data_IF_600848221976
#
_entry.id   IF_600848221976
#
_cell.length_a   1.000
_cell.length_b   1.000
_cell.length_c   1.000
_cell.angle_alpha   90.00
_cell.angle_beta   90.00
_cell.angle_gamma   90.00
#
_symmetry.space_group_name_H-M   'P 1'
#
loop_
_entity.id
_entity.type
_entity.pdbx_description
1 polymer ?
#
# COMPACT_ATOMS: atom_id res chain seq x y z
N UNK A 1 4.50 4.66 13.62
CA UNK A 1 5.31 3.60 12.90
C UNK A 1 6.45 3.46 12.57
N UNK A 2 7.63 3.49 13.38
CA UNK A 2 8.68 3.42 13.24
C UNK A 2 8.96 2.11 12.37
N UNK A 3 9.30 2.61 10.83
CA UNK A 3 10.72 1.34 10.03
C UNK A 3 11.74 1.79 10.92
N UNK A 4 12.20 0.70 11.59
CA UNK A 4 13.36 0.46 12.07
C UNK A 4 13.80 0.14 10.82
N UNK A 5 15.22 0.82 10.35
CA UNK A 5 16.14 0.28 9.51
C UNK A 5 16.61 -1.06 10.15
N UNK A 6 17.53 -1.91 10.19
CA UNK A 6 18.07 -2.67 11.14
C UNK A 6 19.31 -2.65 10.82
N UNK A 7 19.55 -1.15 11.54
CA UNK A 7 21.01 -1.07 11.39
C UNK A 7 21.07 -0.48 13.32
N UNK A 8 22.31 -1.42 13.80
CA UNK A 8 22.35 -1.02 14.73
C UNK A 8 24.21 -0.12 14.67
N UNK A 9 23.94 0.90 15.04
CA UNK A 9 24.65 1.95 15.16
C UNK A 9 25.65 1.64 16.97
N UNK A 10 26.60 1.32 16.81
CA UNK A 10 27.57 1.18 17.86
C UNK A 10 28.57 2.18 17.88
N UNK A 11 28.36 3.22 19.32
CA UNK A 11 29.56 3.87 19.43
C UNK A 11 30.72 3.73 18.89
N UNK A 12 31.50 4.68 18.67
CA UNK A 12 33.07 4.49 18.15
C UNK A 12 33.76 3.81 19.29
N UNK A 13 34.18 2.61 18.85
CA UNK A 13 34.96 1.58 20.34
C UNK A 13 33.96 0.20 20.15
N UNK A 14 33.48 -0.30 19.47
CA UNK A 14 33.17 -1.38 18.97
C UNK A 14 31.44 -1.59 18.59
N UNK A 15 31.50 -3.00 17.87
CA UNK A 15 29.62 -3.00 17.94
C UNK A 15 29.91 -3.57 16.25
N UNK A 16 28.91 -4.74 15.90
CA UNK A 16 28.31 -5.32 14.98
C UNK A 16 27.12 -4.12 14.21
N UNK A 17 27.15 -3.78 12.49
CA UNK A 17 26.41 -3.28 11.38
C UNK A 17 26.07 -4.37 10.98
N UNK A 18 24.33 -4.62 11.55
CA UNK A 18 23.82 -5.57 10.78
C UNK A 18 22.97 -4.99 9.72
N UNK A 19 23.68 -4.99 8.34
CA UNK A 19 22.68 -4.50 7.29
C UNK A 19 21.94 -5.89 6.55
N UNK A 20 20.94 -6.13 6.18
CA UNK A 20 20.23 -6.88 5.29
C UNK A 20 20.62 -8.34 5.58
N UNK A 21 20.43 -8.82 6.21
CA UNK A 21 21.65 -10.10 6.44
C UNK A 21 22.85 -10.13 6.12
N UNK A 22 23.55 -8.89 5.95
CA UNK A 22 24.83 -8.72 5.93
C UNK A 22 25.67 -8.41 6.96
N UNK A 23 27.07 -8.95 7.38
CA UNK A 23 27.69 -8.78 8.88
C UNK A 23 28.82 -7.94 7.62
N UNK A 24 28.84 -6.31 8.18
CA UNK A 24 30.27 -5.60 7.71
C UNK A 24 31.15 -5.30 8.25
N UNK A 25 32.37 -5.89 8.10
CA UNK A 25 33.29 -5.60 8.55
C UNK A 25 33.83 -4.35 8.80
N UNK A 26 33.97 -3.50 9.98
CA UNK A 26 33.99 -2.29 10.12
C UNK A 26 35.42 -2.02 11.56
N UNK A 27 35.24 -3.02 12.17
CA UNK A 27 36.04 -2.19 13.07
C UNK A 27 36.96 -3.95 13.85
N UNK A 28 37.49 -4.28 14.72
CA UNK A 28 38.55 -5.29 15.34
C UNK A 28 37.37 -6.08 16.21
N UNK A 29 36.27 -5.17 16.90
CA UNK A 29 35.26 -6.47 17.53
C UNK A 29 34.39 -6.79 16.52
N UNK A 30 34.12 -6.31 15.28
CA UNK A 30 33.05 -6.71 14.45
C UNK A 30 33.72 -8.37 13.92
N UNK A 31 35.59 -8.54 14.15
CA UNK A 31 36.26 -9.74 13.64
C UNK A 31 35.52 -10.70 14.70
N UNK A 32 35.56 -11.02 16.01
CA UNK A 32 35.17 -11.88 16.75
C UNK A 32 33.60 -12.41 16.24
N UNK A 33 32.69 -11.38 15.84
CA UNK A 33 31.76 -12.05 15.31
C UNK A 33 31.31 -12.82 14.26
N UNK A 34 32.02 -12.09 13.47
CA UNK A 34 32.41 -13.19 12.35
C UNK A 34 33.15 -14.33 12.31
N UNK A 35 34.18 -14.37 12.81
CA UNK A 35 35.20 -15.73 13.36
C UNK A 35 33.81 -16.65 13.99
N UNK A 36 33.19 -16.04 14.94
CA UNK A 36 32.42 -16.92 15.66
C UNK A 36 30.82 -17.73 14.42
N UNK A 37 30.56 -16.57 13.60
CA UNK A 37 29.51 -17.04 13.02
C UNK A 37 30.07 -17.79 11.60
N UNK A 38 31.29 -17.39 11.10
CA UNK A 38 31.87 -18.09 10.09
C UNK A 38 32.23 -19.89 10.90
N UNK A 39 32.87 -19.84 11.82
CA UNK A 39 33.35 -20.93 12.23
C UNK A 39 31.83 -21.86 12.71
N UNK A 40 30.43 -21.47 12.86
CA UNK A 40 29.32 -21.93 12.91
C UNK A 40 28.62 -22.23 11.50
N UNK A 41 29.39 -21.69 10.54
CA UNK A 41 28.63 -21.98 9.00
C UNK A 41 27.48 -21.30 8.71
N UNK A 42 27.14 -20.24 9.34
CA UNK A 42 26.11 -19.42 8.92
C UNK A 42 26.38 -18.15 7.98
N UNK A 43 27.12 -18.30 7.53
CA UNK A 43 27.44 -17.26 5.56
C UNK A 43 27.04 -18.55 5.14
N UNK A 44 26.80 -17.97 3.47
CA UNK A 44 26.54 -18.45 2.43
C UNK A 44 28.17 -18.73 2.42
N UNK A 45 28.64 -19.66 1.18
CA UNK A 45 30.37 -20.42 1.61
C UNK A 45 30.35 -20.76 -0.01
N UNK A 46 31.43 -20.57 -0.04
CA UNK A 46 32.56 -21.11 -1.54
C UNK A 46 31.86 -22.33 -1.44
N UNK A 47 32.66 -22.89 -2.88
CA UNK A 47 33.09 -24.28 -2.67
C UNK A 47 34.02 -25.07 -1.55
N UNK A 48 34.78 -24.44 -1.31
CA UNK A 48 36.22 -24.72 -0.38
C UNK A 48 35.19 -24.66 1.52
N UNK A 49 34.18 -24.53 1.45
CA UNK A 49 33.26 -24.32 2.55
C UNK A 49 33.67 -22.86 3.32
N UNK A 50 34.21 -21.84 2.84
CA UNK A 50 34.97 -20.34 3.12
C UNK A 50 33.46 -19.28 3.44
N UNK A 51 33.32 -18.80 4.31
CA UNK A 51 32.54 -17.63 3.50
C UNK A 51 32.42 -16.64 2.48
N UNK A 52 31.53 -16.64 1.74
CA UNK A 52 31.54 -15.05 0.90
C UNK A 52 31.89 -14.19 1.17
N UNK A 53 32.78 -13.54 0.70
CA UNK A 53 33.31 -11.90 1.29
C UNK A 53 32.60 -11.04 0.40
N UNK A 54 32.13 -10.32 0.05
CA UNK A 54 31.85 -9.15 -0.96
C UNK A 54 31.95 -7.84 -0.54
N UNK A 55 32.01 -6.95 -1.46
CA UNK A 55 32.59 -5.74 -1.35
C UNK A 55 31.22 -4.84 -1.26
N UNK A 56 30.64 -4.85 0.11
CA UNK A 56 28.75 -4.05 0.22
C UNK A 56 29.18 -2.56 0.29
N UNK A 57 28.58 -1.62 0.12
CA UNK A 57 28.45 -0.37 0.09
C UNK A 57 28.55 0.00 1.40
N UNK A 58 29.19 -0.55 2.35
CA UNK A 58 29.72 0.27 4.03
C UNK A 58 31.30 -1.12 3.69
N UNK A 59 31.69 -1.43 3.32
CA UNK A 59 32.94 -2.38 3.34
C UNK A 59 32.63 -3.79 2.95
N UNK A 60 33.55 -4.66 3.12
CA UNK A 60 33.48 -6.05 2.86
C UNK A 60 32.62 -6.40 3.85
N UNK A 61 31.90 -7.76 3.40
CA UNK A 61 30.72 -7.92 3.76
C UNK A 61 30.31 -9.48 3.86
N UNK A 62 29.62 -10.68 4.50
CA UNK A 62 29.35 -11.61 4.42
C UNK A 62 27.68 -11.90 4.70
N UNK A 63 27.23 -12.69 3.91
CA UNK A 63 26.13 -12.77 3.74
C UNK A 63 25.30 -14.05 4.35
N UNK A 64 23.99 -13.83 5.28
CA UNK A 64 23.72 -14.99 6.36
C UNK A 64 22.85 -16.24 5.23
N UNK A 65 23.45 -17.47 5.42
CA UNK A 65 22.31 -18.09 4.96
C UNK A 65 21.08 -18.28 5.13
N UNK A 66 20.13 -18.02 5.30
CA UNK A 66 18.33 -17.85 5.28
C UNK A 66 18.12 -19.45 5.10
N UNK A 67 19.04 -20.37 4.16
CA UNK A 67 18.64 -21.83 3.63
C UNK A 67 19.15 -22.58 5.00
N UNK A 68 19.87 -21.60 5.72
CA UNK A 68 20.72 -22.49 6.87
C UNK A 68 19.74 -22.15 8.32
N UNK A 69 18.93 -23.60 8.34
CA UNK A 69 17.84 -23.02 10.20
C UNK A 69 18.30 -22.64 11.16
N UNK A 70 20.29 -23.03 11.52
CA UNK A 70 20.37 -22.79 12.95
C UNK A 70 20.96 -20.89 12.27
N UNK A 71 21.51 -20.28 10.88
CA UNK A 71 21.59 -19.07 10.95
C UNK A 71 20.41 -18.30 10.72
N UNK A 72 19.28 -19.09 10.18
CA UNK A 72 17.98 -18.49 10.66
C UNK A 72 17.68 -18.02 11.98
N UNK A 73 17.51 -19.05 12.91
CA UNK A 73 17.46 -19.09 14.12
C UNK A 73 18.06 -17.90 14.53
N UNK A 74 19.57 -17.46 14.72
CA UNK A 74 20.38 -16.60 14.81
C UNK A 74 20.38 -15.26 14.92
N UNK A 75 19.48 -15.00 13.25
CA UNK A 75 18.58 -14.13 12.89
C UNK A 75 17.73 -13.60 13.58
N UNK A 76 16.92 -14.62 13.77
CA UNK A 76 15.25 -14.10 14.42
C UNK A 76 15.58 -14.00 16.25
N UNK A 77 16.87 -14.33 17.03
CA UNK A 77 17.41 -14.05 17.87
C UNK A 77 17.58 -12.63 18.05
N UNK A 78 18.46 -11.93 16.76
CA UNK A 78 18.65 -10.70 16.77
C UNK A 78 17.50 -9.95 16.83
N UNK A 79 16.81 -10.07 15.91
CA UNK A 79 15.36 -9.09 15.72
C UNK A 79 14.80 -9.37 16.94
N UNK A 80 14.76 -10.04 17.58
CA UNK A 80 13.77 -10.27 19.24
C UNK A 80 14.66 -9.36 19.97
N UNK A 81 15.48 -9.72 20.52
CA UNK A 81 16.65 -9.06 21.21
C UNK A 81 17.25 -7.47 21.03
N UNK A 82 17.38 -6.84 20.00
CA UNK A 82 17.90 -5.64 19.17
C UNK A 82 16.30 -4.88 18.66
N UNK A 83 15.28 -5.71 18.66
CA UNK A 83 13.94 -4.77 18.13
C UNK A 83 12.61 -4.42 18.72
N UNK A 84 12.66 -6.06 19.00
CA UNK A 84 11.15 -6.24 19.57
C UNK A 84 10.98 -5.98 20.81
N UNK A 85 12.05 -6.53 21.34
CA UNK A 85 11.51 -6.33 23.00
C UNK A 85 11.97 -4.83 23.20
N UNK A 86 12.21 -3.91 22.57
CA UNK A 86 12.19 -2.54 22.65
C UNK A 86 11.33 -2.00 22.45
N UNK A 87 10.05 -2.95 21.82
CA UNK A 87 9.07 -2.25 21.71
C UNK A 87 8.82 -1.82 19.59
N UNK A 88 9.30 -2.26 18.93
CA UNK A 88 9.71 -2.31 17.72
C UNK A 88 7.87 -3.40 16.97
N UNK A 89 7.31 -2.37 16.15
CA UNK A 89 6.21 -3.22 16.11
C UNK A 89 6.16 -3.05 14.48
N UNK A 90 7.17 -2.82 13.58
CA UNK A 90 7.30 -3.34 12.29
C UNK A 90 9.09 -3.80 11.92
N UNK A 91 9.33 -4.35 10.86
CA UNK A 91 10.62 -5.00 10.65
C UNK A 91 10.67 -4.45 9.09
N UNK A 92 11.54 -3.77 8.71
CA UNK A 92 12.58 -3.54 7.16
C UNK A 92 13.19 -4.22 6.67
N UNK A 93 13.16 -4.58 5.79
CA UNK A 93 14.62 -5.43 5.15
C UNK A 93 14.84 -4.98 4.21
N UNK A 94 15.94 -3.85 4.21
CA UNK A 94 16.16 -3.44 3.12
C UNK A 94 17.88 -3.92 2.83
N UNK A 95 18.30 -3.63 1.50
CA UNK A 95 19.56 -3.62 0.91
C UNK A 95 19.44 -5.96 0.66
N UNK A 96 18.43 -6.27 0.52
CA UNK A 96 17.98 -8.02 0.44
C UNK A 96 18.47 -8.63 -1.50
N UNK A 97 18.53 -7.72 -1.94
CA UNK A 97 19.04 -8.19 -3.09
C UNK A 97 20.08 -9.70 -3.77
N UNK A 98 20.83 -9.73 -2.51
CA UNK A 98 21.72 -10.68 -2.66
C UNK A 98 22.31 -10.63 -4.02
N UNK A 99 23.43 -9.37 -3.64
CA UNK A 99 24.66 -9.16 -4.67
C UNK A 99 25.66 -9.76 -4.90
N UNK A 100 25.75 -10.75 -5.62
CA UNK A 100 27.65 -11.60 -5.63
C UNK A 100 28.16 -11.09 -6.78
N UNK A 101 29.05 -11.00 -6.89
CA UNK A 101 30.20 -10.77 -7.80
C UNK A 101 30.80 -12.25 -8.57
N UNK A 102 31.06 -12.80 -7.81
CA UNK A 102 31.59 -13.97 -8.43
C UNK A 102 30.93 -14.90 -9.38
N UNK A 103 31.19 -15.09 -10.37
CA UNK A 103 30.18 -16.24 -11.10
C UNK A 103 29.91 -17.05 -10.43
N UNK A 104 30.94 -18.02 -9.45
CA UNK A 104 31.03 -19.33 -9.25
C UNK A 104 29.97 -18.85 -8.03
N UNK A 105 29.36 -18.24 -7.41
CA UNK A 105 28.19 -17.85 -6.75
C UNK A 105 27.04 -18.17 -7.38
N UNK A 106 26.84 -17.54 -8.49
CA UNK A 106 25.94 -17.39 -9.76
C UNK A 106 25.09 -18.36 -9.65
N UNK A 107 25.55 -19.76 -9.00
CA UNK A 107 24.63 -21.23 -8.63
C UNK A 107 24.41 -21.36 -7.20
N UNK A 108 24.18 -20.59 -6.42
CA UNK A 108 23.42 -20.17 -5.17
C UNK A 108 22.48 -20.41 -5.92
N UNK A 109 21.78 -21.37 -5.15
CA UNK A 109 20.43 -21.97 -5.90
C UNK A 109 19.23 -20.88 -5.10
N UNK A 110 19.31 -20.48 -3.99
CA UNK A 110 18.50 -19.72 -2.55
C UNK A 110 18.53 -17.94 -3.45
N UNK A 111 19.70 -17.43 -4.13
CA UNK A 111 19.76 -16.56 -5.08
C UNK A 111 18.62 -15.58 -5.24
N UNK A 112 17.50 -16.07 -6.40
CA UNK A 112 16.31 -15.65 -5.93
C UNK A 112 15.38 -15.84 -5.14
N UNK A 113 15.23 -16.39 -4.23
CA UNK A 113 14.71 -16.43 -2.91
C UNK A 113 15.28 -15.91 -1.72
N UNK A 114 16.47 -15.49 -1.40
CA UNK A 114 16.99 -15.02 -0.56
C UNK A 114 16.29 -13.72 0.18
N UNK A 115 15.68 -13.00 -0.69
CA UNK A 115 14.54 -11.84 0.28
C UNK A 115 13.70 -12.60 0.77
N UNK A 116 12.76 -13.55 0.07
CA UNK A 116 11.60 -14.66 0.72
C UNK A 116 12.08 -14.90 1.89
N UNK A 117 13.33 -15.75 1.94
CA UNK A 117 13.65 -16.35 3.30
C UNK A 117 13.69 -15.56 4.63
N UNK A 118 14.34 -14.57 4.01
CA UNK A 118 15.06 -13.42 5.10
C UNK A 118 13.17 -12.82 5.67
N UNK A 119 12.41 -12.73 4.94
CA UNK A 119 11.45 -12.41 5.44
C UNK A 119 10.52 -12.90 6.29
N UNK A 120 10.64 -14.08 5.74
CA UNK A 120 9.62 -15.65 6.51
C UNK A 120 10.38 -15.60 7.73
N UNK A 121 11.80 -15.68 8.12
CA UNK A 121 12.39 -15.51 9.19
C UNK A 121 11.95 -14.02 10.01
N UNK A 122 11.83 -12.97 9.19
CA UNK A 122 11.69 -11.74 9.86
C UNK A 122 10.07 -12.11 10.29
N UNK A 123 8.84 -12.28 9.71
CA UNK A 123 7.39 -12.10 10.10
C UNK A 123 7.52 -13.28 11.24
N UNK A 124 8.23 -14.87 10.92
CA UNK A 124 8.60 -15.37 12.02
C UNK A 124 8.78 -15.00 13.87
N UNK A 125 9.70 -14.22 13.44
CA UNK A 125 10.17 -13.65 15.03
C UNK A 125 9.40 -12.79 15.53
N UNK A 126 8.48 -11.53 14.68
CA UNK A 126 7.32 -11.00 15.04
C UNK A 126 6.43 -11.75 15.49
N UNK A 127 5.88 -13.37 15.02
CA UNK A 127 4.86 -13.81 15.35
C UNK A 127 5.22 -14.42 16.77
N UNK A 128 6.30 -14.97 17.05
CA UNK A 128 6.90 -15.38 18.15
C UNK A 128 7.11 -14.85 19.35
N UNK A 129 7.11 -13.10 19.28
CA UNK A 129 7.10 -12.38 20.26
C UNK A 129 5.17 -11.46 20.42
N UNK A 130 4.83 -12.03 19.12
CA UNK A 130 3.36 -11.29 19.45
C UNK A 130 2.65 -11.86 18.60
N UNK A 131 1.91 -13.05 19.07
CA UNK A 131 1.76 -14.36 18.46
C UNK A 131 0.07 -14.16 18.07
N UNK A 132 0.00 -12.73 18.20
CA UNK A 132 -2.14 -12.75 17.92
C UNK A 132 -2.23 -11.62 16.86
N UNK A 133 -0.78 -10.75 16.61
CA UNK A 133 -0.98 -9.39 16.38
C UNK A 133 -0.75 -10.12 14.71
N UNK A 134 -1.01 -8.85 13.77
CA UNK A 134 -0.46 -9.47 12.12
C UNK A 134 0.78 -8.62 12.10
N UNK A 135 1.98 -9.28 11.61
CA UNK A 135 3.08 -9.11 11.58
C UNK A 135 3.11 -8.13 10.40
N UNK A 136 4.45 -6.66 10.57
CA UNK A 136 4.18 -5.66 9.79
C UNK A 136 5.70 -6.07 9.75
N UNK A 137 5.63 -6.31 8.22
CA UNK A 137 7.32 -6.86 7.50
C UNK A 137 7.41 -5.62 5.76
N UNK A 138 8.10 -5.01 6.12
CA UNK A 138 8.66 -4.63 4.67
C UNK A 138 10.05 -5.42 3.61
N UNK A 139 9.89 -5.37 2.47
CA UNK A 139 11.30 -6.03 2.10
C UNK A 139 11.97 -5.39 0.27
N UNK A 140 12.76 -4.62 0.41
CA UNK A 140 13.16 -4.07 -0.75
C UNK A 140 13.10 -4.86 -2.09
N UNK A 141 14.31 -6.08 -1.99
CA UNK A 141 13.73 -6.80 -2.90
C UNK A 141 12.85 -8.12 -2.69
N UNK A 142 12.04 -9.00 -3.68
CA UNK A 142 11.41 -9.52 -3.35
C UNK A 142 11.68 -10.75 -5.24
N UNK A 143 10.52 -11.73 -5.03
CA UNK A 143 10.19 -12.66 -5.86
C UNK A 143 8.76 -13.12 -5.87
N UNK A 144 7.94 -14.00 -6.54
CA UNK A 144 7.12 -14.56 -6.09
C UNK A 144 6.94 -15.40 -4.89
N UNK A 145 5.89 -15.02 -4.15
CA UNK A 145 5.52 -15.71 -3.11
C UNK A 145 5.61 -14.54 -1.64
N UNK A 146 6.36 -13.47 -1.85
CA UNK A 146 6.78 -12.64 -1.00
C UNK A 146 5.78 -11.53 -0.35
N UNK A 147 4.21 -11.65 -1.24
CA UNK A 147 3.47 -11.28 -0.21
C UNK A 147 2.79 -12.21 0.93
N UNK A 148 3.46 -13.16 0.81
CA UNK A 148 2.64 -14.04 2.48
C UNK A 148 3.21 -13.59 3.45
N UNK A 149 4.50 -12.89 3.32
CA UNK A 149 5.45 -12.21 4.56
C UNK A 149 5.68 -11.13 4.84
N UNK A 150 5.88 -10.57 3.04
CA UNK A 150 5.98 -8.68 3.63
C UNK A 150 5.36 -8.04 2.42
N UNK A 151 5.54 -6.44 2.43
CA UNK A 151 5.16 -5.97 1.48
C UNK A 151 6.40 -5.20 1.03
N UNK A 152 6.62 -4.22 -0.12
CA UNK A 152 7.54 -4.11 -0.79
C UNK A 152 7.28 -2.71 -1.28
N UNK A 153 8.36 -2.25 -1.95
CA UNK A 153 8.34 -0.75 -2.41
C UNK A 153 9.24 -0.71 -3.88
N UNK A 154 9.82 -0.04 -4.65
CA UNK A 154 10.47 0.49 -6.04
C UNK A 154 11.57 0.45 -5.43
N UNK A 155 12.15 0.64 -4.15
CA UNK A 155 13.44 0.78 -3.77
C UNK A 155 13.97 2.20 -3.60
N UNK A 156 15.19 2.74 -4.13
CA UNK A 156 16.05 4.21 -4.22
C UNK A 156 15.69 4.67 -5.83
N UNK A 157 14.58 5.20 -5.48
CA UNK A 157 14.28 6.21 -6.73
C UNK A 157 14.77 7.52 -7.42
N UNK A 158 15.08 7.47 -8.62
CA UNK A 158 15.60 9.36 -8.58
C UNK A 158 14.44 9.88 -8.97
N UNK A 159 14.61 11.07 -8.03
CA UNK A 159 13.89 12.62 -7.98
C UNK A 159 13.92 13.19 -9.30
N UNK A 160 12.97 12.28 -10.47
CA UNK A 160 12.52 13.38 -11.62
C UNK A 160 11.38 12.53 -12.10
N UNK A 161 10.46 13.41 -13.46
CA UNK A 161 9.37 12.81 -14.18
C UNK A 161 9.26 11.31 -14.71
N UNK A 162 10.29 10.81 -15.37
CA UNK A 162 10.56 10.05 -15.75
C UNK A 162 10.52 8.63 -14.95
N UNK A 163 11.39 8.44 -13.79
CA UNK A 163 10.97 7.92 -12.77
C UNK A 163 10.00 7.41 -12.01
N UNK A 164 9.10 8.91 -12.01
CA UNK A 164 7.51 8.66 -11.16
C UNK A 164 6.74 7.84 -12.32
N UNK A 165 7.08 7.97 -13.58
CA UNK A 165 6.01 7.33 -14.32
C UNK A 165 6.85 5.41 -14.99
N UNK A 166 7.96 5.82 -14.42
CA UNK A 166 8.74 4.34 -14.53
C UNK A 166 8.20 3.70 -13.31
N UNK A 167 7.68 4.19 -12.11
CA UNK A 167 7.58 3.46 -11.03
C UNK A 167 6.17 3.12 -10.71
N UNK A 168 5.48 3.72 -11.37
CA UNK A 168 3.66 3.38 -11.39
C UNK A 168 3.71 1.93 -12.22
N UNK A 169 4.02 2.04 -13.44
CA UNK A 169 3.94 0.74 -14.66
C UNK A 169 4.86 -0.51 -13.28
N UNK A 170 5.80 -0.07 -13.11
CA UNK A 170 6.21 -1.30 -12.41
C UNK A 170 5.85 -1.40 -10.80
N UNK A 171 4.98 -0.87 -10.18
CA UNK A 171 4.05 -1.31 -9.15
C UNK A 171 2.78 -1.92 -9.87
N UNK A 172 2.19 -1.69 -11.05
CA UNK A 172 1.17 -2.32 -11.33
C UNK A 172 1.72 -3.77 -11.88
N UNK A 173 2.95 -3.49 -12.52
CA UNK A 173 3.18 -5.13 -12.42
C UNK A 173 3.68 -5.81 -11.85
N UNK A 174 4.29 -5.58 -10.26
CA UNK A 174 3.74 -6.15 -9.33
C UNK A 174 2.86 -6.20 -8.62
N UNK A 175 1.61 -5.76 -8.80
CA UNK A 175 0.43 -5.53 -8.38
C UNK A 175 -0.40 -7.08 -9.09
N UNK A 176 -0.21 -7.35 -10.73
CA UNK A 176 -0.24 -8.57 -11.35
C UNK A 176 0.42 -9.78 -10.99
N UNK A 177 1.75 -9.58 -10.57
CA UNK A 177 2.51 -10.18 -10.28
C UNK A 177 1.98 -11.18 -8.93
N UNK A 178 1.04 -10.59 -7.92
CA UNK A 178 0.72 -11.15 -7.03
C UNK A 178 1.53 -10.28 -5.97
N UNK A 179 1.72 -9.21 -6.34
CA UNK A 179 2.64 -8.17 -4.76
C UNK A 179 1.77 -6.92 -4.80
N UNK A 180 0.39 -6.97 -3.89
CA UNK A 180 -0.44 -5.71 -4.68
C UNK A 180 0.12 -4.65 -3.55
N UNK A 181 0.50 -5.09 -2.42
CA UNK A 181 0.97 -4.20 -1.59
C UNK A 181 2.28 -3.20 -1.95
N UNK A 182 2.10 -2.25 -2.48
CA UNK A 182 3.35 -1.58 -3.42
C UNK A 182 3.33 -0.18 -3.17
N UNK A 183 4.11 0.43 -3.32
CA UNK A 183 4.59 2.05 -3.22
C UNK A 183 5.67 2.58 -3.57
N UNK A 184 6.06 3.81 -3.59
CA UNK A 184 6.94 4.20 -4.12
C UNK A 184 7.43 5.52 -2.81
N UNK A 185 8.65 5.94 -2.85
CA UNK A 185 9.34 7.21 -2.00
C UNK A 185 8.39 8.30 -3.04
N UNK A 186 8.01 9.05 -2.22
CA UNK A 186 6.79 9.93 -2.91
C UNK A 186 8.16 11.24 -3.03
N UNK A 187 8.65 11.66 -4.53
CA UNK A 187 8.74 12.90 -4.50
C UNK A 187 10.28 12.21 -4.94
N UNK A 188 10.72 11.04 -4.38
CA UNK A 188 11.80 10.51 -5.39
C UNK A 188 12.81 10.10 -3.87
N UNK A 189 13.70 9.25 -4.04
CA UNK A 189 14.57 8.95 -2.43
C UNK A 189 16.25 9.53 -3.08
N UNK A 190 16.78 9.11 -3.84
CA UNK A 190 17.67 10.00 -4.17
C UNK A 190 18.31 11.13 -5.17
N UNK A 191 19.00 11.91 -5.56
CA UNK A 191 19.45 12.64 -6.91
C UNK A 191 19.36 13.96 -6.73
N UNK A 192 18.92 15.02 -7.03
CA UNK A 192 18.44 16.52 -6.71
C UNK A 192 17.17 16.44 -5.77
N UNK A 193 17.05 17.66 -5.22
CA UNK A 193 16.03 17.59 -4.61
C UNK A 193 14.46 17.55 -5.55
N UNK A 194 13.65 17.44 -5.65
CA UNK A 194 12.40 17.20 -6.46
C UNK A 194 11.91 18.56 -6.73
N UNK A 195 11.69 18.89 -7.75
CA UNK A 195 11.14 20.04 -8.06
C UNK A 195 9.80 20.31 -7.68
N UNK A 196 9.43 21.39 -6.82
CA UNK A 196 7.78 21.31 -6.25
C UNK A 196 6.67 20.51 -7.15
N UNK A 197 6.33 20.68 -8.58
CA UNK A 197 5.38 19.83 -9.38
C UNK A 197 5.72 18.63 -8.67
N UNK A 198 6.84 18.21 -9.33
CA UNK A 198 7.19 16.47 -8.71
C UNK A 198 6.67 16.06 -7.63
N UNK A 199 7.07 16.73 -6.52
CA UNK A 199 6.47 16.67 -5.18
C UNK A 199 5.50 16.22 -5.07
N UNK A 200 4.36 17.47 -5.15
CA UNK A 200 2.80 17.25 -5.59
C UNK A 200 2.57 16.44 -6.15
N UNK A 201 2.96 16.38 -7.57
CA UNK A 201 2.80 14.98 -8.54
C UNK A 201 2.82 13.89 -8.15
N UNK A 202 3.71 13.43 -7.36
CA UNK A 202 4.37 12.15 -6.81
C UNK A 202 3.04 11.66 -5.55
N UNK A 203 2.41 12.79 -4.95
CA UNK A 203 1.70 12.94 -3.82
C UNK A 203 0.33 12.54 -4.51
N UNK A 204 0.24 13.16 -5.47
CA UNK A 204 -1.46 12.82 -6.04
C UNK A 204 -1.26 11.32 -6.22
N UNK A 205 -0.47 11.21 -7.19
CA UNK A 205 -0.25 9.66 -7.62
C UNK A 205 -0.08 8.21 -6.38
N UNK A 206 0.19 8.91 -5.30
CA UNK A 206 0.51 8.23 -4.23
C UNK A 206 -1.11 8.18 -3.42
N UNK A 207 -2.30 8.48 -3.32
CA UNK A 207 -3.05 9.41 -2.42
C UNK A 207 -4.06 7.81 -2.37
N UNK A 208 -3.81 6.82 -2.72
CA UNK A 208 -4.41 5.81 -3.18
C UNK A 208 -3.64 4.19 -3.00
N UNK A 209 -2.81 4.85 -3.09
CA UNK A 209 -1.12 3.20 -3.09
C UNK A 209 -1.61 3.25 -1.49
N UNK A 210 -1.04 1.69 -1.25
CA UNK A 210 -0.97 1.10 -0.33
C UNK A 210 0.39 1.26 1.06
N UNK A 211 0.84 2.62 0.05
CA UNK A 211 2.25 2.73 1.03
C UNK A 211 2.12 4.21 0.43
N UNK A 212 1.86 4.96 0.99
CA UNK A 212 2.30 6.60 1.15
C UNK A 212 3.01 7.00 2.39
N UNK A 213 4.55 7.65 1.46
CA UNK A 213 5.24 7.53 2.47
C UNK A 213 6.56 8.34 1.71
N UNK A 214 6.91 9.89 1.93
CA UNK A 214 7.77 10.49 1.50
C UNK A 214 8.89 10.16 2.53
N UNK A 215 9.88 10.00 1.78
CA UNK A 215 11.54 9.04 2.11
C UNK A 215 12.13 9.44 1.44
N UNK A 216 13.50 9.70 1.94
CA UNK A 216 14.28 10.28 1.19
C UNK A 216 16.01 10.29 1.51
N UNK A 217 17.39 10.21 0.75
CA UNK A 217 18.53 10.68 1.29
C UNK A 217 19.24 11.41 0.54
N UNK A 218 20.14 11.87 0.55
CA UNK A 218 21.16 12.65 0.02
C UNK A 218 22.62 12.91 0.27
N UNK A 219 23.72 13.22 -0.27
CA UNK A 219 24.77 13.47 0.07
C UNK A 219 24.62 14.82 0.60
N UNK A 220 24.20 15.95 0.36
CA UNK A 220 24.00 17.33 1.17
C UNK A 220 22.68 17.18 2.63
N UNK A 221 22.72 16.16 2.70
CA UNK A 221 21.89 16.01 3.95
C UNK A 221 20.56 16.52 4.28
N UNK A 222 20.00 17.06 2.84
CA UNK A 222 18.90 17.46 2.90
C UNK A 222 17.58 16.59 2.51
N UNK A 223 16.68 16.55 3.02
CA UNK A 223 15.68 15.28 3.03
C UNK A 223 14.02 15.97 2.18
N UNK A 224 13.61 15.07 1.57
CA UNK A 224 12.56 15.96 0.75
C UNK A 224 11.42 15.79 1.71
N UNK A 225 10.86 16.76 2.64
CA UNK A 225 9.93 17.05 3.72
C UNK A 225 8.10 17.51 2.96
N UNK A 226 7.13 17.16 3.61
CA UNK A 226 5.75 17.60 3.09
C UNK A 226 6.09 19.14 3.15
N UNK A 227 6.85 19.63 3.79
CA UNK A 227 6.85 21.53 3.74
C UNK A 227 8.59 21.82 3.17
N UNK A 228 8.56 20.84 2.30
CA UNK A 228 10.23 21.28 1.45
C UNK A 228 10.02 22.53 0.78
N UNK A 229 8.75 22.46 0.50
CA UNK A 229 8.20 23.51 -0.43
C UNK A 229 6.86 24.74 0.08
N UNK A 230 7.40 25.82 0.76
CA UNK A 230 6.13 26.44 1.85
C UNK A 230 4.69 26.79 0.44
N UNK A 231 4.64 27.01 -0.77
CA UNK A 231 3.92 27.54 -2.06
C UNK A 231 2.96 26.25 -1.93
N UNK A 232 3.20 24.84 -1.71
CA UNK A 232 2.49 23.42 -1.74
C UNK A 232 2.36 22.83 -0.65
N UNK A 233 3.32 23.55 0.79
CA UNK A 233 2.41 22.77 1.77
C UNK A 233 1.27 22.44 2.16
N UNK A 234 0.56 23.54 1.85
CA UNK A 234 -1.14 22.89 2.03
C UNK A 234 -1.52 21.92 1.33
N UNK A 235 -1.19 22.09 -0.35
CA UNK A 235 -1.81 20.82 -1.33
C UNK A 235 -1.14 19.53 -0.61
N UNK A 236 0.03 19.34 -0.26
CA UNK A 236 0.77 18.32 0.04
C UNK A 236 -0.24 17.65 1.76
N UNK A 237 -0.66 19.03 2.31
CA UNK A 237 -1.73 18.50 3.85
C UNK A 237 -2.48 17.64 2.80
N UNK A 238 -3.35 18.37 2.32
CA UNK A 238 -4.69 18.14 1.89
C UNK A 238 -4.43 16.39 0.74
N UNK A 239 -3.52 16.25 0.47
CA UNK A 239 -3.03 15.07 -0.41
C UNK A 239 -3.22 13.95 0.58
N UNK A 240 -2.73 14.07 2.04
CA UNK A 240 -2.19 13.42 3.07
C UNK A 240 -3.81 13.02 3.95
N UNK A 241 -4.18 14.17 3.80
CA UNK A 241 -5.79 14.45 4.28
C UNK A 241 -6.72 13.08 3.43
N UNK A 242 -6.13 13.52 2.21
CA UNK A 242 -7.06 12.51 1.03
C UNK A 242 -6.67 10.97 1.31
N UNK A 243 -5.70 10.88 1.39
CA UNK A 243 -5.31 9.63 1.59
C UNK A 243 -5.83 8.64 3.14
N UNK A 244 -5.68 9.41 4.29
CA UNK A 244 -6.54 9.10 5.20
C UNK A 244 -8.20 9.03 5.29
N UNK A 245 -8.42 10.00 4.31
CA UNK A 245 -10.06 9.91 3.99
C UNK A 245 -10.39 8.75 3.08
N UNK A 246 -9.44 8.37 1.95
CA UNK A 246 -10.16 6.88 1.09
C UNK A 246 -9.35 5.82 2.23
N UNK A 247 -8.57 5.55 3.61
CA UNK A 247 -8.42 4.77 3.85
C UNK A 247 -9.14 3.38 3.76
N UNK A 248 -10.50 3.46 4.79
CA UNK A 248 -11.07 2.43 4.76
C UNK A 248 -11.65 1.80 2.96
N UNK A 249 -11.27 2.47 1.98
CA UNK A 249 -11.33 1.94 0.61
C UNK A 249 -10.19 0.99 0.28
N UNK A 250 -9.17 1.88 0.71
CA UNK A 250 -7.98 1.11 0.20
C UNK A 250 -7.70 -0.07 1.53
N UNK A 251 -8.28 0.17 2.37
CA UNK A 251 -7.88 -0.94 3.18
C UNK A 251 -9.20 -2.42 2.59
N UNK A 252 -10.07 -2.34 2.10
CA UNK A 252 -10.80 -3.08 1.51
C UNK A 252 -10.12 -3.62 0.26
N UNK A 253 -10.26 -3.01 -0.26
CA UNK A 253 -8.94 -3.52 -1.78
C UNK A 253 -8.00 -4.36 -1.55
N UNK A 254 -6.96 -3.86 -0.03
CA UNK A 254 -5.94 -4.85 0.44
C UNK A 254 -6.51 -5.69 1.03
N UNK A 255 -7.67 -6.06 1.46
CA UNK A 255 -8.24 -7.41 1.89
C UNK A 255 -8.87 -8.18 0.97
N UNK A 256 -9.51 -7.35 0.13
CA UNK A 256 -9.85 -8.29 -1.71
C UNK A 256 -8.80 -8.82 -2.32
N UNK A 257 -7.74 -7.72 -1.98
CA UNK A 257 -6.33 -8.90 -2.79
C UNK A 257 -5.94 -9.70 -2.08
N UNK A 258 -5.95 -9.53 -0.86
CA UNK A 258 -5.35 -11.13 -0.16
C UNK A 258 -6.28 -12.40 -0.04
N UNK A 259 -7.60 -12.18 -0.36
CA UNK A 259 -8.55 -13.17 -0.34
C UNK A 259 -8.23 -13.63 -2.20
N UNK A 260 -8.26 -13.08 -3.22
CA UNK A 260 -8.57 -13.21 -4.32
C UNK A 260 -7.52 -13.13 -5.04
N UNK A 261 -6.31 -12.53 -4.53
CA UNK A 261 -5.13 -12.22 -5.61
C UNK A 261 -5.16 -10.72 -6.96
N UNK A 262 -6.45 -10.72 -6.37
CA UNK A 262 -6.79 -9.34 -7.21
C UNK A 262 -6.02 -8.09 -7.18
N UNK A 263 -4.91 -7.86 -7.99
CA UNK A 263 -4.13 -6.20 -7.78
C UNK A 263 -5.18 -5.17 -7.18
N UNK A 264 -4.69 -4.12 -6.37
CA UNK A 264 -5.43 -3.18 -5.65
C UNK A 264 -5.41 -2.00 -7.06
N UNK A 265 -4.48 -1.81 -7.62
CA UNK A 265 -4.83 -0.94 -8.89
C UNK A 265 -4.16 -1.66 -10.33
N UNK A 266 -5.26 -1.16 -10.65
CA UNK A 266 -5.64 -2.48 -12.01
C UNK A 266 -5.57 -1.77 -13.81
N UNK A 267 -4.96 -2.48 -14.28
CA UNK A 267 -4.58 -1.80 -15.16
C UNK A 267 -5.85 -1.66 -16.27
N UNK A 268 -6.14 -0.97 -17.21
CA UNK A 268 -7.92 -0.70 -17.77
C UNK A 268 -7.59 -1.64 -18.85
N UNK A 269 -6.83 -2.35 -19.42
CA UNK A 269 -7.08 -3.74 -20.15
C UNK A 269 -7.54 -4.59 -19.45
N UNK A 270 -6.93 -4.64 -18.00
CA UNK A 270 -7.00 -6.04 -17.25
C UNK A 270 -8.73 -6.32 -16.85
N UNK A 271 -9.54 -4.57 -16.55
CA UNK A 271 -10.60 -4.57 -15.59
C UNK A 271 -11.68 -4.40 -16.71
N UNK A 272 -11.10 -4.08 -18.13
CA UNK A 272 -12.20 -4.37 -19.03
C UNK A 272 -11.52 -4.98 -20.45
N UNK A 273 -11.46 -5.83 -20.05
CA UNK A 273 -10.93 -6.88 -21.49
C UNK A 273 -11.27 -6.76 -23.25
N UNK A 274 -12.54 -6.48 -23.00
CA UNK A 274 -13.61 -6.78 -24.07
C UNK A 274 -13.70 -5.02 -24.73
N UNK A 275 -13.13 -3.92 -24.00
CA UNK A 275 -12.54 -2.62 -24.28
C UNK A 275 -11.41 -2.73 -25.28
N UNK A 276 -11.65 -3.24 -26.67
CA UNK A 276 -10.28 -2.60 -27.60
C UNK A 276 -9.94 -1.57 -27.82
N UNK A 277 -10.50 -0.35 -27.06
CA UNK A 277 -10.30 1.37 -27.44
C UNK A 277 -8.88 1.59 -26.71
N UNK A 278 -8.97 0.93 -25.35
CA UNK A 278 -8.21 1.10 -23.96
C UNK A 278 -6.56 0.65 -24.57
N UNK A 279 -6.09 2.01 -24.36
CA UNK A 279 -4.35 2.24 -25.09
C UNK A 279 -3.71 1.07 -24.03
N UNK A 280 -2.79 0.23 -24.63
CA UNK A 280 -1.83 -1.04 -23.89
C UNK A 280 -0.97 0.02 -22.60
N UNK A 281 -0.01 1.40 -22.77
CA UNK A 281 0.10 2.34 -22.25
C UNK A 281 -0.74 3.09 -21.57
N UNK A 282 -1.79 2.99 -21.28
CA UNK A 282 -2.20 3.84 -20.16
C UNK A 282 -2.37 4.25 -19.11
N UNK A 283 -1.84 5.47 -18.75
CA UNK A 283 -1.39 5.82 -17.60
C UNK A 283 -2.64 5.47 -16.21
N UNK A 284 -3.78 5.69 -16.70
CA UNK A 284 -4.73 5.31 -15.70
C UNK A 284 -5.38 3.93 -15.23
N UNK A 285 -5.63 3.94 -13.90
CA UNK A 285 -5.49 2.61 -13.40
C UNK A 285 -7.50 2.62 -13.03
N UNK A 286 -7.77 1.28 -12.66
CA UNK A 286 -9.17 1.39 -11.71
C UNK A 286 -8.61 1.02 -10.55
N UNK A 287 -8.68 1.34 -9.49
CA UNK A 287 -8.26 1.29 -7.86
C UNK A 287 -9.35 0.61 -7.45
N UNK A 288 -9.30 -0.65 -7.11
CA UNK A 288 -10.34 -1.45 -6.90
C UNK A 288 -11.45 -1.90 -7.77
N UNK A 289 -12.52 -2.19 -7.79
CA UNK A 289 -13.54 -2.34 -8.47
C UNK A 289 -13.98 -0.93 -9.05
N UNK A 290 -14.08 -0.04 -8.28
CA UNK A 290 -15.10 1.17 -8.42
C UNK A 290 -14.04 3.22 -8.43
N UNK A 291 -13.16 2.92 -8.65
CA UNK A 291 -12.15 4.12 -8.65
C UNK A 291 -11.07 4.61 -9.93
N UNK A 292 -11.96 4.88 -10.93
CA UNK A 292 -10.85 5.16 -11.98
C UNK A 292 -10.02 6.48 -10.81
N UNK A 293 -8.30 5.98 -11.67
CA UNK A 293 -7.59 6.80 -10.87
C UNK A 293 -6.72 8.02 -12.09
N UNK A 294 -7.15 8.66 -12.04
CA UNK A 294 -6.31 9.84 -13.71
C UNK A 294 -4.88 10.25 -12.96
N UNK A 295 -3.97 9.85 -13.31
CA UNK A 295 -2.88 10.00 -13.09
C UNK A 295 -2.10 11.20 -14.21
N UNK A 296 -1.26 12.13 -13.87
CA UNK A 296 -0.73 13.41 -14.32
C UNK A 296 1.08 12.83 -13.89
N UNK A 297 1.33 12.48 -15.30
CA UNK A 297 2.95 11.88 -14.88
C UNK A 297 3.50 12.61 -15.61
N UNK A 298 3.54 13.68 -16.02
CA UNK A 298 4.57 14.65 -16.82
C UNK A 298 4.52 16.04 -16.29
N UNK A 299 5.59 16.79 -16.66
CA UNK A 299 5.33 18.30 -15.90
C UNK A 299 4.73 19.04 -16.69
N UNK A 300 4.18 19.64 -16.41
CA UNK A 300 3.17 20.90 -16.63
C UNK A 300 2.16 20.73 -17.10
N UNK A 301 1.13 19.63 -16.43
CA UNK A 301 0.40 19.32 -17.26
C UNK A 301 -1.14 20.16 -16.46
N UNK A 302 -1.96 20.67 -17.23
CA UNK A 302 -2.68 21.28 -17.01
C UNK A 302 -4.47 20.88 -17.38
N UNK A 303 -4.48 19.81 -18.08
CA UNK A 303 -5.21 19.12 -18.41
C UNK A 303 -4.64 17.42 -19.43
N UNK A 304 -6.01 16.69 -18.64
CA UNK A 304 -5.33 15.59 -19.74
C UNK A 304 -6.41 14.63 -19.99
N UNK A 305 -6.04 14.68 -21.29
CA UNK A 305 -7.02 13.18 -22.29
C UNK A 305 -7.36 12.03 -21.56
N UNK A 306 -8.44 11.57 -21.21
CA UNK A 306 -8.84 10.45 -20.43
C UNK A 306 -9.72 9.42 -20.92
N UNK A 307 -9.37 8.68 -21.23
CA UNK A 307 -10.37 7.43 -22.06
C UNK A 307 -10.80 6.80 -20.85
N UNK A 308 -12.26 7.21 -21.17
CA UNK A 308 -13.20 6.54 -20.35
C UNK A 308 -13.98 4.43 -20.75
N UNK A 309 -13.54 3.98 -19.77
CA UNK A 309 -13.76 2.25 -20.53
C UNK A 309 -15.00 2.28 -20.88
N UNK A 310 -15.78 1.72 -21.61
CA UNK A 310 -17.15 1.43 -22.85
C UNK A 310 -18.01 0.71 -21.70
N UNK A 311 -19.50 0.92 -21.89
CA UNK A 311 -20.09 0.12 -21.34
C UNK A 311 -20.28 0.23 -19.51
N UNK A 312 -19.93 1.69 -18.97
CA UNK A 312 -20.34 1.91 -18.03
C UNK A 312 -20.74 3.50 -18.16
N UNK A 313 -21.22 4.13 -16.78
CA UNK A 313 -21.01 5.26 -16.77
C UNK A 313 -19.82 5.71 -15.67
N UNK A 314 -18.96 6.86 -15.57
CA UNK A 314 -18.40 7.51 -15.26
C UNK A 314 -18.97 8.52 -14.44
N UNK A 315 -18.50 9.19 -13.23
CA UNK A 315 -18.91 10.02 -12.53
C UNK A 315 -17.87 10.80 -11.91
N UNK A 316 -17.79 12.06 -12.38
CA UNK A 316 -16.74 12.94 -11.52
C UNK A 316 -16.98 13.68 -10.47
N UNK A 317 -17.02 13.53 -9.15
CA UNK A 317 -17.42 14.10 -8.10
C UNK A 317 -17.18 15.50 -8.09
N UNK A 318 -15.51 16.00 -8.09
CA UNK A 318 -15.35 17.40 -8.54
C UNK A 318 -15.79 18.24 -9.69
N UNK A 319 -16.51 17.94 -10.97
CA UNK A 319 -17.08 18.84 -11.81
C UNK A 319 -18.68 18.40 -11.30
N UNK A 320 -19.34 17.18 -10.50
CA UNK A 320 -20.58 16.54 -10.14
C UNK A 320 -20.63 16.41 -11.83
N UNK A 321 -20.50 15.60 -12.46
CA UNK A 321 -20.43 15.29 -13.75
C UNK A 321 -21.02 14.10 -14.14
N UNK A 322 -21.79 13.39 -14.95
CA UNK A 322 -21.69 12.25 -15.09
C UNK A 322 -21.50 12.00 -17.01
N UNK A 323 -20.50 10.92 -17.10
CA UNK A 323 -20.11 10.76 -18.53
C UNK A 323 -20.67 9.32 -19.04
N UNK A 324 -20.74 9.41 -20.16
CA UNK A 324 -21.11 7.77 -20.68
C UNK A 324 -19.34 7.44 -21.08
N UNK A 325 -19.23 6.20 -20.31
CA UNK A 325 -18.16 5.55 -21.53
C UNK A 325 -18.08 5.39 -22.85
N UNK A 326 -16.81 4.42 -23.27
CA UNK A 326 -16.68 4.91 -24.84
C UNK A 326 -15.97 6.05 -25.42
N UNK A 327 -15.58 7.27 -24.70
CA UNK A 327 -15.24 8.16 -25.38
C UNK A 327 -14.04 8.69 -24.63
N UNK A 328 -13.35 9.49 -24.89
CA UNK A 328 -12.49 10.95 -24.57
C UNK A 328 -12.70 11.57 -23.92
N UNK A 329 -12.49 12.04 -23.24
CA UNK A 329 -12.64 13.31 -22.13
C UNK A 329 -11.95 14.48 -21.71
N UNK A 330 -11.73 15.83 -21.89
CA UNK A 330 -10.83 16.87 -21.45
C UNK A 330 -10.66 16.64 -20.18
N UNK A 331 -9.87 16.52 -19.26
CA UNK A 331 -10.40 16.85 -17.84
C UNK A 331 -8.65 17.66 -17.10
N UNK A 332 -9.18 18.76 -16.41
CA UNK A 332 -8.78 19.45 -15.87
C UNK A 332 -7.91 19.01 -14.66
N UNK A 333 -6.28 18.82 -14.76
CA UNK A 333 -5.79 18.46 -13.83
C UNK A 333 -4.77 19.52 -12.72
N UNK A 334 -4.88 20.29 -12.42
CA UNK A 334 -5.06 21.37 -11.35
C UNK A 334 -4.35 20.58 -9.86
N UNK A 335 -2.96 21.09 -9.41
CA UNK A 335 -2.45 21.10 -8.27
C UNK A 335 -2.99 21.36 -7.68
N UNK A 336 -4.38 21.57 -6.82
CA UNK A 336 -4.77 21.69 -5.99
C UNK A 336 -5.46 21.22 -4.55
N UNK A 337 -4.54 19.53 -4.30
CA UNK A 337 -4.41 19.25 -2.97
C UNK A 337 -5.73 18.06 -3.27
N UNK A 338 -6.35 17.90 -4.06
CA UNK A 338 -7.31 17.08 -4.29
C UNK A 338 -7.09 16.17 -5.73
N UNK A 339 -7.01 14.34 -5.21
CA UNK A 339 -6.77 13.32 -6.19
C UNK A 339 -8.07 13.52 -7.53
N UNK A 340 -7.35 13.00 -8.78
CA UNK A 340 -8.39 13.27 -9.63
C UNK A 340 -8.72 11.59 -10.28
N UNK A 341 -10.40 11.87 -9.37
CA UNK A 341 -10.95 10.19 -9.12
C UNK A 341 -12.36 10.78 -9.72
N UNK A 342 -12.50 9.06 -10.48
CA UNK A 342 -13.88 8.88 -11.03
C UNK A 342 -14.35 7.86 -10.85
N UNK A 343 -15.61 7.89 -10.46
CA UNK A 343 -16.52 6.49 -9.81
C UNK A 343 -17.07 5.99 -10.57
N UNK A 344 -17.09 4.89 -10.72
CA UNK A 344 -17.64 3.94 -11.65
C UNK A 344 -19.17 3.72 -11.44
N UNK A 345 -19.94 3.31 -12.99
CA UNK A 345 -21.19 2.76 -12.20
C UNK A 345 -21.73 1.63 -11.73
N UNK A 346 -22.23 1.53 -10.40
CA UNK A 346 -22.38 0.52 -9.59
C UNK A 346 -21.41 0.72 -8.07
N UNK A 347 -21.04 2.18 -8.19
CA UNK A 347 -19.50 2.31 -7.19
C UNK A 347 -20.69 2.19 -5.47
N UNK A 348 -19.17 1.44 -4.79
CA UNK A 348 -19.70 1.83 -3.46
C UNK A 348 -18.24 2.03 -2.79
N UNK A 349 -17.89 3.36 -2.49
CA UNK A 349 -16.97 3.72 -2.09
C UNK A 349 -16.69 3.87 -0.51
N UNK A 350 -16.58 3.34 0.53
CA UNK A 350 -16.38 3.37 1.96
C UNK A 350 -15.44 4.67 2.42
N UNK A 351 -15.50 5.71 2.97
CA UNK A 351 -14.36 7.04 2.98
C UNK A 351 -14.59 7.43 4.44
N UNK A 352 -13.44 7.60 4.88
CA UNK A 352 -13.58 8.17 6.54
C UNK A 352 -13.59 9.84 6.26
N UNK A 353 -14.63 10.40 6.42
CA UNK A 353 -14.85 11.80 6.09
C UNK A 353 -14.11 13.22 7.35
N UNK A 354 -13.62 12.15 8.61
CA UNK A 354 -12.70 13.11 9.35
C UNK A 354 -11.55 13.23 8.75
N UNK A 355 -10.76 12.20 8.30
CA UNK A 355 -9.77 11.89 7.76
C UNK A 355 -8.68 11.63 9.07
N UNK A 356 -9.62 11.07 9.76
CA UNK A 356 -9.43 10.70 11.09
C UNK A 356 -7.59 9.85 11.58
N UNK A 357 -6.41 10.16 11.59
CA UNK A 357 -4.95 9.57 11.35
C UNK A 357 -4.71 8.32 12.47
N UNK A 358 -5.89 8.21 13.44
CA UNK A 358 -5.59 6.95 14.14
C UNK A 358 -5.49 5.60 13.43
N UNK A 359 -5.00 4.85 13.83
CA UNK A 359 -4.76 3.62 13.43
C UNK A 359 -6.13 2.57 13.90
N UNK A 360 -7.24 3.48 14.48
CA UNK A 360 -8.28 2.91 15.41
C UNK A 360 -8.72 1.51 14.40
N UNK A 361 -9.34 0.79 14.27
CA UNK A 361 -10.01 -0.39 14.32
C UNK A 361 -11.47 -0.25 13.25
N UNK A 362 -12.21 0.93 14.56
CA UNK A 362 -13.52 1.31 14.10
C UNK A 362 -13.44 2.55 14.12
N UNK A 363 -13.82 3.30 12.37
CA UNK A 363 -13.73 4.71 12.62
C UNK A 363 -15.25 5.06 13.05
N UNK A 364 -15.39 6.51 13.28
CA UNK A 364 -16.79 6.97 13.99
C UNK A 364 -17.95 7.39 13.30
N UNK A 365 -17.09 7.22 12.62
CA UNK A 365 -18.30 7.62 10.99
C UNK A 365 -17.36 6.72 9.55
N UNK A 366 -18.92 6.17 8.95
CA UNK A 366 -17.71 5.74 7.72
C UNK A 366 -18.75 6.18 6.65
N UNK A 367 -18.75 7.46 5.29
CA UNK A 367 -19.19 7.29 4.30
C UNK A 367 -18.88 6.62 3.39
N UNK A 368 -20.21 5.85 2.37
CA UNK A 368 -20.50 5.24 1.27
C UNK A 368 -20.52 6.13 0.38
N UNK A 369 -19.78 6.76 -0.58
CA UNK A 369 -20.05 7.12 -1.51
C UNK A 369 -20.76 6.31 -2.80
N UNK A 370 -22.09 6.38 -3.30
CA UNK A 370 -22.60 5.48 -4.09
C UNK A 370 -22.97 5.65 -5.25
N UNK A 371 -22.86 4.93 -6.40
CA UNK A 371 -23.37 5.67 -7.70
C UNK A 371 -24.08 4.42 -7.88
N UNK A 372 -25.82 4.46 -8.45
CA UNK A 372 -26.28 3.47 -8.25
C UNK A 372 -26.32 3.53 -9.96
N UNK A 373 -26.86 2.15 -10.55
CA UNK A 373 -26.82 1.90 -11.85
C UNK A 373 -27.21 0.42 -11.82
N UNK A 374 -26.66 -0.34 -12.88
CA UNK A 374 -26.16 -1.48 -12.87
C UNK A 374 -25.79 -2.05 -11.92
N UNK A 375 -26.87 -3.75 -11.14
CA UNK A 375 -26.78 -3.55 -10.05
C UNK A 375 -25.08 -4.31 -9.47
N UNK A 376 -24.78 -4.11 -8.54
CA UNK A 376 -23.34 -4.36 -8.00
C UNK A 376 -23.52 -5.14 -6.47
N UNK A 377 -21.98 -5.09 -6.02
CA UNK A 377 -22.11 -5.94 -5.06
C UNK A 377 -20.50 -5.64 -4.38
N UNK A 378 -20.47 -5.30 -3.48
CA UNK A 378 -18.97 -5.03 -2.66
C UNK A 378 -19.34 -5.35 -0.96
N UNK A 379 -18.06 -6.20 -0.54
CA UNK A 379 -18.16 -6.61 0.66
C UNK A 379 -17.42 -5.09 1.61
N UNK A 380 -18.28 -5.27 2.39
CA UNK A 380 -17.13 -4.04 3.44
C UNK A 380 -16.52 -4.40 4.39
N UNK A 381 -15.57 -4.57 4.65
CA UNK A 381 -14.41 -5.24 5.69
C UNK A 381 -13.79 -4.28 7.02
N UNK A 382 -14.13 -4.64 8.45
CA UNK A 382 -13.71 -3.86 9.61
C UNK A 382 -13.18 -4.60 10.50
N UNK A 383 -12.05 -4.40 10.85
CA UNK A 383 -11.16 -5.11 12.14
C UNK A 383 -10.81 -3.74 13.08
N UNK A 384 -10.11 -4.47 14.31
CA UNK A 384 -9.21 -4.06 15.28
C UNK A 384 -7.98 -2.92 14.62
N UNK A 385 -7.77 -3.86 13.20
CA UNK A 385 -6.56 -2.96 12.36
C UNK A 385 -4.98 -3.96 12.92
N UNK A 386 -5.28 -4.48 13.78
CA UNK A 386 -4.22 -5.38 14.53
C UNK A 386 -3.86 -6.72 14.67
N UNK A 387 -4.86 -7.61 14.86
CA UNK A 387 -5.34 -8.83 15.07
C UNK A 387 -5.28 -9.95 13.97
N UNK A 388 -4.39 -11.15 14.11
CA UNK A 388 -4.49 -12.16 13.00
C UNK A 388 -6.11 -12.33 12.63
N UNK A 389 -6.69 -12.54 11.25
CA UNK A 389 -7.72 -12.77 11.37
C UNK A 389 -8.78 -14.30 11.41
N UNK A 390 -7.13 -14.87 12.17
CA UNK A 390 -8.07 -16.67 12.47
C UNK A 390 -8.51 -16.23 14.44
N UNK A 391 -8.62 -15.09 14.52
CA UNK A 391 -9.23 -14.88 15.93
C UNK A 391 -10.23 -13.76 15.81
N UNK A 392 -11.00 -13.82 14.79
CA UNK A 392 -12.08 -13.46 14.27
C UNK A 392 -12.73 -11.88 15.11
N UNK A 393 -11.75 -11.13 14.49
CA UNK A 393 -11.83 -9.80 15.77
C UNK A 393 -12.07 -8.64 14.36
N UNK A 394 -13.34 -9.35 13.49
CA UNK A 394 -13.50 -8.31 12.77
C UNK A 394 -15.21 -8.77 12.44
N UNK A 395 -15.55 -7.23 12.16
CA UNK A 395 -16.58 -7.58 11.09
C UNK A 395 -17.31 -7.10 9.55
N UNK A 396 -18.45 -7.97 9.10
CA UNK A 396 -18.43 -8.26 7.25
C UNK A 396 -19.68 -7.78 7.05
N UNK A 397 -19.84 -6.49 5.77
CA UNK A 397 -20.83 -6.12 5.27
C UNK A 397 -21.02 -6.88 4.05
N UNK A 398 -22.10 -7.33 3.23
CA UNK A 398 -22.34 -7.22 2.42
C UNK A 398 -23.63 -6.48 1.96
N UNK A 399 -22.63 -5.47 0.97
CA UNK A 399 -23.40 -4.46 0.27
C UNK A 399 -23.84 -4.73 -1.10
N UNK A 400 -25.26 -4.44 -1.58
CA UNK A 400 -25.71 -4.77 -2.65
C UNK A 400 -26.82 -3.56 -3.20
N UNK A 401 -26.23 -2.91 -4.25
CA UNK A 401 -26.51 -1.43 -5.17
C UNK A 401 -27.04 -1.74 -6.26
N UNK A 402 -28.19 -0.91 -6.52
CA UNK A 402 -28.83 -0.81 -7.82
C UNK A 402 -29.42 0.39 -8.10
N UNK A 403 -29.98 0.59 -9.03
CA UNK A 403 -31.11 1.99 -9.69
C UNK A 403 -31.89 2.00 -8.28
N UNK A 404 -33.07 0.90 -8.34
CA UNK A 404 -33.93 0.90 -6.93
C UNK A 404 -33.31 1.05 -5.64
N UNK A 405 -31.90 0.80 -5.34
CA UNK A 405 -31.98 0.91 -3.48
C UNK A 405 -30.88 0.37 -3.86
N UNK A 406 -30.76 0.48 -2.04
CA UNK A 406 -29.31 -0.27 -1.65
C UNK A 406 -29.87 -1.23 -0.17
N UNK A 407 -29.23 -2.73 -0.21
CA UNK A 407 -29.20 -3.23 0.90
C UNK A 407 -27.61 -3.71 1.18
N UNK A 408 -28.09 -3.66 2.83
CA UNK A 408 -26.67 -3.60 3.37
C UNK A 408 -27.05 -4.67 4.58
N UNK A 409 -26.32 -5.88 4.24
CA UNK A 409 -26.72 -7.35 5.14
C UNK A 409 -25.00 -7.94 6.08
N UNK A 410 -25.06 -7.03 7.24
CA UNK A 410 -24.23 -7.55 8.15
C UNK A 410 -24.15 -9.22 8.46
N UNK A 411 -23.13 -9.37 7.92
CA UNK A 411 -22.52 -11.39 7.77
C UNK A 411 -21.93 -11.70 8.84
N UNK A 412 -21.35 -10.95 9.70
CA UNK A 412 -20.41 -11.08 10.43
C UNK A 412 -19.89 -10.04 11.40
N UNK A 413 -19.95 -10.37 12.98
CA UNK A 413 -19.90 -9.51 14.00
C UNK A 413 -18.79 -10.20 15.11
N UNK A 414 -17.23 -9.49 14.86
CA UNK A 414 -16.62 -9.61 16.00
C UNK A 414 -15.90 -8.97 16.77
N UNK A 415 -16.21 -7.54 16.22
CA UNK A 415 -16.23 -6.38 17.11
C UNK A 415 -17.43 -5.36 17.21
N UNK A 416 -17.03 -4.67 18.24
CA UNK A 416 -18.21 -3.81 18.60
C UNK A 416 -18.11 -2.39 19.46
N UNK A 417 -18.40 -1.46 18.87
CA UNK A 417 -18.19 -0.30 19.46
C UNK A 417 -19.34 -0.05 20.74
N UNK A 418 -19.41 0.76 21.60
CA UNK A 418 -20.18 1.04 22.49
C UNK A 418 -21.79 1.90 21.55
N UNK A 419 -23.13 1.12 21.91
CA UNK A 419 -23.97 1.74 21.16
C UNK A 419 -24.37 3.23 20.88
N UNK A 420 -24.81 3.83 19.57
CA UNK A 420 -24.53 5.38 19.56
C UNK A 420 -23.47 6.01 18.74
N UNK A 421 -22.09 5.53 18.91
CA UNK A 421 -20.76 5.89 19.13
C UNK A 421 -20.76 6.13 17.48
N UNK A 422 -21.32 5.18 16.97
CA UNK A 422 -20.94 5.08 15.67
C UNK A 422 -22.12 5.35 14.53
N UNK A 423 -21.49 6.15 13.03
CA UNK A 423 -22.73 5.59 12.01
C UNK A 423 -22.20 5.43 10.53
N UNK A 424 -22.65 4.71 10.12
CA UNK A 424 -22.69 4.56 8.00
C UNK A 424 -23.67 6.01 7.19
N UNK A 425 -22.63 6.38 6.82
CA UNK A 425 -23.45 7.61 5.56
C UNK A 425 -23.89 7.06 4.67
N UNK A 426 -24.68 7.05 3.89
CA UNK A 426 -24.68 6.95 2.71
C UNK A 426 -25.17 7.77 1.82
N UNK A 427 -24.29 8.27 0.85
CA UNK A 427 -24.36 9.51 0.17
C UNK A 427 -24.54 9.21 -1.50
N UNK A 428 -25.86 10.12 -2.42
CA UNK A 428 -26.08 9.86 -3.09
C UNK A 428 -25.06 11.03 -4.04
N UNK A 429 -24.90 10.60 -5.16
CA UNK A 429 -24.77 12.23 -6.56
C UNK A 429 -26.01 13.17 -6.27
N UNK A 430 -25.84 14.37 -7.23
CA UNK A 430 -26.85 15.34 -7.21
C UNK A 430 -27.65 14.36 -7.73
N UNK A 431 -28.95 15.09 -7.94
CA UNK A 431 -30.18 14.20 -8.69
C UNK A 431 -30.91 12.95 -7.58
N UNK A 432 -30.57 12.64 -6.87
CA UNK A 432 -30.77 10.90 -6.89
C UNK A 432 -30.93 11.68 -4.90
N UNK A 433 -31.77 10.85 -4.35
CA UNK A 433 -32.66 10.58 -3.20
C UNK A 433 -33.14 9.42 -2.68
N UNK A 434 -32.95 9.36 -1.32
CA UNK A 434 -33.57 7.96 -0.56
C UNK A 434 -34.77 8.79 -0.08
N UNK A 435 -35.40 7.08 -0.52
CA UNK A 435 -37.15 7.36 -0.61
C UNK A 435 -37.28 7.76 0.79
N UNK A 436 -36.72 7.36 1.90
CA UNK A 436 -36.79 7.41 3.45
C UNK A 436 -36.70 8.43 3.91
N UNK A 437 -35.48 9.88 3.18
CA UNK A 437 -35.88 11.09 3.72
C UNK A 437 -35.95 12.04 3.10
N UNK A 438 -36.19 11.86 1.47
CA UNK A 438 -36.12 12.50 0.63
C UNK A 438 -34.84 13.61 0.34
N UNK A 439 -34.04 12.95 0.86
CA UNK A 439 -32.06 13.24 0.89
C UNK A 439 -31.46 12.75 -0.05
N UNK A 440 -30.32 13.25 -0.44
CA UNK A 440 -29.21 12.31 -0.67
C UNK A 440 -28.16 12.15 0.07
N UNK A 441 -29.01 12.07 1.36
CA UNK A 441 -27.46 11.58 2.23
C UNK A 441 -28.40 10.79 3.40
N UNK A 442 -28.51 9.70 3.72
CA UNK A 442 -28.91 8.48 5.13
C UNK A 442 -28.17 8.13 5.75
N UNK A 443 -27.83 8.15 7.03
CA UNK A 443 -27.00 7.63 8.26
C UNK A 443 -28.15 6.60 9.30
N UNK A 444 -27.51 5.84 9.43
CA UNK A 444 -27.58 4.72 10.53
C UNK A 444 -26.49 4.00 10.80
N UNK A 445 -26.97 3.36 12.53
CA UNK A 445 -25.71 2.53 13.22
C UNK A 445 -25.71 1.19 12.76
N UNK A 446 -24.08 1.25 12.63
CA UNK A 446 -24.19 -0.52 12.10
C UNK A 446 -24.39 -1.08 12.96
N UNK A 447 -23.87 -0.72 14.09
CA UNK A 447 -23.60 -1.96 15.65
C UNK A 447 -24.90 -2.29 16.15
N UNK A 448 -26.26 -1.58 15.52
CA UNK A 448 -27.97 -1.90 15.81
C UNK A 448 -28.20 -2.98 14.69
N UNK A 449 -27.40 -3.48 13.51
CA UNK A 449 -27.84 -4.22 13.19
C UNK A 449 -27.30 -5.91 13.55
N UNK A 450 -27.94 -6.55 13.54
CA UNK A 450 -27.47 -8.02 14.16
C UNK A 450 -27.09 -8.60 12.98
N UNK A 451 -26.22 -9.45 13.35
CA UNK A 451 -25.38 -10.65 12.42
C UNK A 451 -26.73 -11.71 11.65
N UNK A 452 -27.25 -11.61 10.09
CA UNK A 452 -27.99 -11.89 9.27
C UNK A 452 -28.62 -10.77 8.84
N UNK A 453 -29.01 -9.67 9.62
CA UNK A 453 -29.59 -8.82 9.23
C UNK A 453 -30.00 -8.40 7.95
N UNK A 454 -30.53 -7.41 7.25
CA UNK A 454 -30.54 -6.85 6.16
C UNK A 454 -31.49 -5.68 6.59
N UNK A 455 -30.87 -4.46 5.91
CA UNK A 455 -31.49 -3.05 5.67
C UNK A 455 -31.55 -2.56 4.17
N UNK A 456 -32.30 -2.35 4.08
CA UNK A 456 -32.75 -1.64 2.67
C UNK A 456 -33.30 -0.41 2.76
N UNK A 457 -32.57 0.35 1.53
CA UNK A 457 -32.68 1.64 1.26
C UNK A 457 -33.71 2.03 0.10
N UNK A 458 -34.67 2.57 -0.48
CA UNK A 458 -34.93 2.88 -1.93
C UNK A 458 -34.67 3.61 -1.95
N UNK A 459 -34.06 4.10 -3.83
CA UNK A 459 -33.88 5.55 -4.48
C UNK A 459 -34.36 5.66 -5.31
N UNK A 460 -34.63 7.35 -5.25
CA UNK A 460 -35.51 7.71 -6.47
C UNK A 460 -35.07 8.85 -7.23
N UNK A 461 -35.10 9.18 -8.57
CA UNK A 461 -34.38 10.51 -8.93
C UNK A 461 -33.90 9.58 -10.37
N UNK A 462 -32.97 10.96 -11.24
CA UNK A 462 -32.39 9.85 -12.40
C UNK A 462 -31.02 10.94 -11.99
N UNK A 463 -30.58 10.40 -12.38
CA UNK A 463 -29.16 11.16 -13.03
C UNK A 463 -28.86 11.10 -14.40
N UNK A 464 -28.57 12.85 -14.64
CA UNK A 464 -28.36 13.14 -16.00
C UNK A 464 -26.53 13.20 -16.13
N UNK A 465 -26.85 12.25 -17.48
CA UNK A 465 -25.54 12.17 -18.16
C UNK A 465 -25.39 13.67 -19.70
N UNK A 466 -24.00 14.16 -19.36
CA UNK A 466 -23.71 15.13 -20.37
C UNK A 466 -23.00 14.53 -21.16
#
# INVERSE_FOLDING_TARGET
VFANRVFRHFRPGGGLKLHAGALVLTDDLVEADFEELAGKGYFIQDAQGRPVVEYFWGGPASFLDFTNPAAKGWWQGQLHEQYLMHGCTGIWNDNNELELEDSSLAAYPARAVYPLLMSEASQAAFLAHKPEERPWVYSRAGTAGLQRYARTWTGDNVSDFPTLRYNQYMGWGMGISGLPYVGHDLGGFFGPLPEEELLVRSCESGVLQARFVIHSWRPDGVPTEPWTYLGSESIIRSLILEHYRYMPYIYNCAVEAALTGRPMERLLRLAFPQDGQIASDAPDVLFGPWVLKVNALDKGLTHRQVYLPAGQLWYDPRAKRLYQGGQMIDLPVPMDGSPHLLLREGAIVPTNPAADKSATALYPQVDFLLLPGKESESIYFEDDGRSLLALKRFNRYHIRLSEAGVDIRKTETGITAPAGTRRFVLQLPEGLRFVQNGQDSLAFDPDALAAGETLRFDIKGALQAH
#
